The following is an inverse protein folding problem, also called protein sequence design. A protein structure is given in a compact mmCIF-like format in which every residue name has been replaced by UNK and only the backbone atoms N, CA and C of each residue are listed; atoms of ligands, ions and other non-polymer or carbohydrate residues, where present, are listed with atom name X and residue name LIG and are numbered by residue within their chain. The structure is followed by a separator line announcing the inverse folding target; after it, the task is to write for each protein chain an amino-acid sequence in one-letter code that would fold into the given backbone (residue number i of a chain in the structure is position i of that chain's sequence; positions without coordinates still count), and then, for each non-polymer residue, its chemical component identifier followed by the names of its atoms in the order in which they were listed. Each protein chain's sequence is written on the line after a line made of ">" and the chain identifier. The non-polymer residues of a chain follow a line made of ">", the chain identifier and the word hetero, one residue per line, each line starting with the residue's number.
data_IF_018078199780
#
_entry.id   IF_018078199780
#
_cell.length_a   1.000
_cell.length_b   1.000
_cell.length_c   1.000
_cell.angle_alpha   90.00
_cell.angle_beta   90.00
_cell.angle_gamma   90.00
#
_symmetry.space_group_name_H-M   'P 1'
#
loop_
_entity.id
_entity.type
_entity.pdbx_description
1 polymer ?
#
# COMPACT_ATOMS: atom_id res chain seq x y z
N UNK A 1 5.66 2.50 5.80
CA UNK A 1 4.52 2.70 6.09
C UNK A 1 3.68 1.99 5.11
N UNK A 2 3.20 1.79 4.12
CA UNK A 2 2.36 1.11 2.61
C UNK A 2 3.20 -0.21 2.70
N UNK A 3 4.16 -0.29 2.45
CA UNK A 3 5.17 -1.63 2.66
C UNK A 3 4.96 -2.71 4.19
N UNK A 4 5.09 -2.02 5.05
CA UNK A 4 4.65 -2.43 6.39
C UNK A 4 3.35 -2.93 6.80
N UNK A 5 2.86 -2.15 5.94
CA UNK A 5 1.06 -2.57 6.00
C UNK A 5 0.66 -3.78 4.97
N UNK A 6 1.56 -3.69 3.78
CA UNK A 6 0.77 -4.75 3.06
C UNK A 6 1.47 -6.28 3.44
N UNK A 7 2.74 -6.01 4.29
CA UNK A 7 3.23 -7.39 4.56
C UNK A 7 2.33 -7.84 6.04
N UNK A 8 1.52 -6.96 6.79
CA UNK A 8 0.40 -7.47 7.53
C UNK A 8 -0.74 -8.29 7.05
N UNK A 9 -1.22 -7.35 6.01
CA UNK A 9 -2.72 -8.02 5.29
C UNK A 9 -2.42 -8.99 4.40
N UNK A 10 -1.23 -8.84 3.26
CA UNK A 10 -1.10 -9.92 2.24
C UNK A 10 -0.89 -11.05 2.96
N UNK A 11 -0.06 -11.47 4.04
CA UNK A 11 0.56 -12.98 4.44
C UNK A 11 -1.18 -13.73 4.61
N UNK A 12 -2.19 -12.97 5.32
CA UNK A 12 -3.67 -13.61 5.11
C UNK A 12 -4.44 -13.61 4.13
N UNK A 13 -4.21 -13.10 3.05
CA UNK A 13 -4.81 -13.19 1.66
C UNK A 13 -4.24 -14.42 0.54
N UNK A 14 -4.79 -15.06 0.53
CA UNK A 14 -5.13 -16.11 -0.56
C UNK A 14 -4.99 -15.37 -2.18
N UNK A 15 -3.82 -14.78 -2.67
CA UNK A 15 -2.94 -14.31 -3.87
C UNK A 15 -1.80 -14.82 -3.80
N UNK A 16 -0.96 -14.23 -5.62
CA UNK A 16 0.10 -14.57 -5.86
C UNK A 16 1.17 -13.67 -4.94
N UNK A 17 2.20 -14.46 -4.06
CA UNK A 17 3.18 -13.74 -3.22
C UNK A 17 4.35 -13.32 -4.21
N UNK A 18 4.29 -13.54 -5.44
CA UNK A 18 6.43 -13.17 -6.04
C UNK A 18 5.90 -11.38 -5.93
N UNK A 19 7.68 -10.94 -6.50
CA UNK A 19 7.68 -9.80 -6.31
C UNK A 19 6.88 -8.86 -7.17
N UNK A 20 6.66 -9.26 -8.78
CA UNK A 20 5.84 -8.48 -9.63
C UNK A 20 4.99 -7.72 -8.86
N UNK A 21 3.71 -9.08 -8.07
CA UNK A 21 2.65 -8.82 -7.88
C UNK A 21 2.80 -7.40 -6.72
N UNK A 22 3.49 -8.10 -5.06
CA UNK A 22 4.14 -6.83 -4.53
C UNK A 22 4.33 -5.50 -4.79
N UNK A 23 4.94 -5.27 -6.07
CA UNK A 23 5.04 -4.45 -6.83
C UNK A 23 4.15 -3.49 -7.39
N UNK A 24 3.35 -4.47 -8.34
CA UNK A 24 2.06 -3.74 -8.83
C UNK A 24 1.05 -3.68 -7.65
N UNK A 25 0.65 -4.24 -6.35
CA UNK A 25 -0.12 -3.42 -5.38
C UNK A 25 0.25 -2.30 -4.70
N UNK A 26 1.78 -2.59 -4.29
CA UNK A 26 2.20 -1.17 -4.29
C UNK A 26 1.85 0.10 -4.74
N UNK A 27 2.50 -0.07 -5.90
CA UNK A 27 2.36 1.26 -6.72
C UNK A 27 0.52 1.51 -7.44
N UNK A 28 -0.59 0.34 -7.06
CA UNK A 28 -1.77 0.51 -7.20
C UNK A 28 -2.31 1.24 -6.18
N UNK A 29 -1.72 1.23 -4.90
CA UNK A 29 -2.59 1.71 -3.75
C UNK A 29 -1.65 2.93 -3.46
N UNK A 30 -0.56 3.52 -3.42
CA UNK A 30 0.22 5.04 -3.58
C UNK A 30 -0.14 5.83 -4.75
N UNK A 31 -0.78 5.43 -6.10
CA UNK A 31 -1.84 6.14 -6.92
C UNK A 31 -2.76 6.63 -6.32
N UNK A 32 -3.29 5.73 -5.56
CA UNK A 32 -4.95 6.01 -4.73
C UNK A 32 -4.54 6.78 -3.68
N UNK A 33 -4.04 7.09 -3.10
CA UNK A 33 -3.45 7.34 -1.54
C UNK A 33 -3.31 9.35 -1.48
N UNK A 34 -3.84 9.86 -1.10
CA UNK A 34 -3.30 10.97 -0.94
C UNK A 34 -2.04 11.36 -0.58
N UNK A 35 -0.66 11.54 -1.95
CA UNK A 35 0.31 11.79 -1.44
C UNK A 35 0.88 13.13 -0.29
N UNK A 36 1.54 13.10 0.92
CA UNK A 36 1.65 14.70 1.69
C UNK A 36 3.53 14.46 0.92
N UNK A 37 3.70 15.25 0.12
CA UNK A 37 5.01 15.91 0.01
C UNK A 37 5.46 17.19 1.11
N UNK A 38 6.93 16.69 1.75
CA UNK A 38 6.99 17.64 2.78
C UNK A 38 8.69 18.02 2.06
N UNK A 39 8.58 19.49 2.10
CA UNK A 39 9.96 20.25 1.62
C UNK A 39 10.67 20.67 3.14
N UNK A 40 9.90 20.81 3.95
CA UNK A 40 10.84 21.01 5.50
C UNK A 40 10.39 20.19 6.14
N UNK A 41 12.01 19.81 7.61
CA UNK A 41 12.15 18.80 8.49
C UNK A 41 11.09 18.93 9.24
N UNK A 42 10.40 19.59 10.17
CA UNK A 42 9.25 20.07 10.77
C UNK A 42 8.17 19.48 9.86
N UNK A 43 7.88 19.83 8.36
CA UNK A 43 6.80 19.22 7.53
C UNK A 43 6.95 17.27 7.72
N UNK A 44 8.00 17.01 7.47
CA UNK A 44 8.28 15.51 7.93
C UNK A 44 8.02 15.05 9.12
N UNK A 45 8.17 15.62 10.47
CA UNK A 45 7.83 15.50 11.45
C UNK A 45 6.09 15.37 11.54
N UNK A 46 5.22 16.51 10.86
CA UNK A 46 3.86 16.17 11.37
C UNK A 46 3.63 15.90 10.06
N UNK A 47 4.25 15.16 8.69
CA UNK A 47 4.01 13.96 8.27
C UNK A 47 3.56 12.94 8.62
N UNK A 48 4.43 12.25 9.67
CA UNK A 48 4.96 11.37 10.42
C UNK A 48 3.99 11.40 11.25
N UNK A 49 3.68 12.16 12.72
CA UNK A 49 2.67 11.99 13.25
C UNK A 49 1.53 12.03 12.39
N UNK A 50 0.70 12.30 11.55
CA UNK A 50 -0.57 11.94 10.65
C UNK A 50 -0.52 10.55 10.20
N UNK A 51 0.91 9.70 9.98
CA UNK A 51 0.64 8.44 9.57
C UNK A 51 0.28 7.29 11.27
N UNK A 52 0.30 8.11 12.00
CA UNK A 52 -0.08 7.13 13.31
C UNK A 52 -1.54 7.18 13.63
N UNK A 53 -2.35 7.91 12.90
CA UNK A 53 -3.66 8.15 12.94
C UNK A 53 -4.13 7.00 12.15
N UNK A 54 -5.50 6.68 13.38
CA UNK A 54 -6.53 5.58 12.94
C UNK A 54 -7.09 5.70 11.27
N UNK A 55 -7.41 6.96 11.27
CA UNK A 55 -7.86 7.52 9.95
C UNK A 55 -6.96 6.95 9.14
N UNK A 56 -5.96 7.27 8.67
CA UNK A 56 -4.71 7.11 8.11
C UNK A 56 -4.49 5.83 7.55
N UNK A 57 -4.54 5.21 8.85
CA UNK A 57 -4.61 3.67 8.58
C UNK A 57 -5.47 2.73 7.76
N UNK A 58 -6.83 3.45 8.15
CA UNK A 58 -7.65 2.66 7.88
C UNK A 58 -7.89 3.07 6.15
N UNK A 59 -7.21 4.58 5.24
CA UNK A 59 -7.39 4.40 4.58
C UNK A 59 -6.48 3.77 3.46
N UNK A 60 -5.55 3.68 4.20
CA UNK A 60 -4.25 2.83 3.59
C UNK A 60 -4.58 1.23 3.32
N UNK A 61 -5.24 0.30 4.52
CA UNK A 61 -5.45 -0.71 4.19
C UNK A 61 -6.44 -0.63 2.96
N UNK A 62 -7.91 -0.05 3.05
CA UNK A 62 -9.02 -0.08 2.62
C UNK A 62 -8.37 0.15 0.87
N UNK A 63 -7.30 0.64 0.73
CA UNK A 63 -6.79 1.30 -0.63
C UNK A 63 -5.69 -0.75 -0.86
N UNK A 64 -5.19 -0.51 0.14
CA UNK A 64 -4.51 -2.19 -0.11
C UNK A 64 -5.27 -3.29 -0.44
N UNK A 65 -6.29 -3.40 0.02
CA UNK A 65 -7.10 -4.41 -0.45
C UNK A 65 -8.34 -4.28 -2.02
N UNK A 66 -8.51 -3.33 -1.94
CA UNK A 66 -8.72 -2.23 -3.43
C UNK A 66 -7.30 -2.94 -4.56
N UNK A 67 -6.23 -2.27 -4.32
CA UNK A 67 -5.73 -2.84 -4.84
C UNK A 67 -4.88 -4.43 -4.92
N UNK A 68 -4.96 -5.26 -3.97
CA UNK A 68 -4.91 -6.83 -4.10
C UNK A 68 -5.59 -7.12 -4.99
N UNK A 69 -7.13 -7.02 -5.05
CA UNK A 69 -8.22 -7.45 -4.93
C UNK A 69 -8.27 -7.48 -6.89
N UNK A 70 -7.56 -5.93 -7.43
CA UNK A 70 -7.43 -5.55 -8.52
C UNK A 70 -6.28 -6.40 -9.70
N UNK A 71 -4.96 -6.96 -8.83
CA UNK A 71 -3.86 -7.40 -9.30
C UNK A 71 -4.41 -8.77 -9.44
N UNK A 72 -4.51 -9.74 -8.52
CA UNK A 72 -5.36 -10.91 -8.44
C UNK A 72 -6.26 -11.37 -9.03
N UNK A 73 -7.03 -10.55 -9.64
CA UNK A 73 -8.02 -10.30 -11.00
C UNK A 73 -7.09 -10.32 -12.40
N UNK A 74 -6.68 -10.23 -12.76
CA UNK A 74 -5.56 -9.45 -13.51
C UNK A 74 -3.56 -9.53 -13.25
N UNK A 75 -3.15 -10.56 -12.65
CA UNK A 75 -2.04 -10.43 -12.42
C UNK A 75 -0.81 -10.36 -13.69
N UNK A 76 0.20 -9.52 -13.77
CA UNK A 76 0.85 -9.32 -14.96
C UNK A 76 2.41 -9.88 -14.92
N UNK A 77 2.40 -11.13 -14.03
CA UNK A 77 3.54 -12.06 -14.19
C UNK A 77 3.25 -13.21 -14.75
N UNK A 78 3.94 -13.44 -15.47
CA UNK A 78 4.13 -14.27 -16.30
C UNK A 78 3.95 -16.27 -15.56
N UNK A 79 3.04 -16.78 -15.23
CA UNK A 79 2.53 -17.54 -14.91
C UNK A 79 3.50 -18.94 -15.37
N UNK A 80 4.86 -18.98 -14.06
CA UNK A 80 5.51 -20.43 -14.18
C UNK A 80 5.01 -21.21 -13.23
#
# INVERSE_FOLDING_TARGET
>A
MVEEKLDEVWRDMDCCKCKMCRDDIIALSLNKLSPKYVATKEGELYGRAVEYTNEKNVEIISQLIHAIKTVSKNPRHDSK
#
